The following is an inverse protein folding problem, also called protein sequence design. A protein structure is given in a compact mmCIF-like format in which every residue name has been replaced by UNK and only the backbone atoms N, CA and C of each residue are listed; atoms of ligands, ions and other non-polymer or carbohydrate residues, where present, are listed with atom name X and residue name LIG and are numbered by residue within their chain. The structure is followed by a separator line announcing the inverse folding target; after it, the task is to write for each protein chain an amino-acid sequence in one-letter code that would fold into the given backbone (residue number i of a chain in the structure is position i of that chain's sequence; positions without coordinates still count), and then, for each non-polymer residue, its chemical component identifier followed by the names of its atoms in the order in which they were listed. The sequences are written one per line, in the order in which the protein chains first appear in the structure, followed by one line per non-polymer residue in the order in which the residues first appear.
data_IF_859161473478
#
_entry.id   IF_859161473478
#
_cell.length_a   1.000
_cell.length_b   1.000
_cell.length_c   1.000
_cell.angle_alpha   90.00
_cell.angle_beta   90.00
_cell.angle_gamma   90.00
#
_symmetry.space_group_name_H-M   'P 1'
#
loop_
_entity.id
_entity.type
_entity.pdbx_description
1 polymer ?
#
# COMPACT_ATOMS: atom_id res chain seq x y z
N UNK A 1 -22.88 -26.37 -53.63
CA UNK A 1 -21.75 -27.07 -54.81
C UNK A 1 -23.00 -28.67 -54.82
N UNK A 2 -23.34 -28.62 -55.60
CA UNK A 2 -23.76 -28.48 -57.37
C UNK A 2 -23.84 -30.27 -57.63
N UNK A 3 -24.86 -30.69 -58.01
CA UNK A 3 -25.69 -31.89 -58.31
C UNK A 3 -25.12 -32.33 -59.42
N UNK A 4 -24.25 -33.80 -59.06
CA UNK A 4 -23.77 -34.37 -60.12
C UNK A 4 -24.51 -35.40 -60.73
N UNK A 5 -25.51 -35.27 -62.09
CA UNK A 5 -25.97 -36.07 -63.09
C UNK A 5 -25.09 -37.34 -62.99
N UNK A 6 -25.51 -38.28 -63.43
CA UNK A 6 -25.42 -39.39 -63.63
C UNK A 6 -26.39 -40.41 -64.65
N UNK A 7 -26.69 -40.25 -65.55
CA UNK A 7 -27.04 -40.83 -66.67
C UNK A 7 -26.84 -42.53 -66.83
N UNK A 8 -27.55 -43.38 -66.77
CA UNK A 8 -27.12 -44.71 -67.44
C UNK A 8 -27.59 -44.53 -69.03
N UNK A 9 -26.63 -45.01 -69.71
CA UNK A 9 -26.84 -45.19 -71.38
C UNK A 9 -27.76 -46.27 -71.56
N UNK A 10 -28.20 -46.43 -72.87
CA UNK A 10 -28.91 -47.30 -73.56
C UNK A 10 -28.21 -48.36 -74.45
N UNK A 11 -28.49 -49.54 -73.99
CA UNK A 11 -28.55 -50.59 -74.78
C UNK A 11 -26.80 -51.46 -75.05
N UNK A 12 -26.81 -52.65 -75.31
CA UNK A 12 -27.66 -53.61 -76.49
C UNK A 12 -28.40 -54.93 -75.83
N UNK A 13 -29.63 -55.16 -76.38
CA UNK A 13 -30.26 -56.34 -76.29
C UNK A 13 -29.84 -57.53 -77.22
N UNK A 14 -29.11 -58.70 -76.05
CA UNK A 14 -28.69 -59.73 -76.99
C UNK A 14 -29.33 -61.32 -76.12
N UNK A 15 -30.05 -61.87 -76.55
CA UNK A 15 -30.16 -63.67 -76.31
C UNK A 15 -30.20 -64.38 -75.31
N UNK A 16 -31.25 -65.12 -75.17
CA UNK A 16 -31.79 -66.27 -74.91
C UNK A 16 -31.12 -67.03 -73.61
N UNK A 17 -31.50 -67.97 -73.13
CA UNK A 17 -31.27 -69.10 -72.08
C UNK A 17 -32.25 -69.52 -70.67
N UNK A 18 -33.45 -69.66 -70.97
CA UNK A 18 -33.65 -71.21 -70.67
C UNK A 18 -33.59 -71.74 -69.47
N UNK A 19 -34.47 -71.74 -68.65
CA UNK A 19 -34.87 -72.86 -67.31
C UNK A 19 -33.79 -72.20 -65.90
N UNK A 20 -34.50 -71.80 -65.54
CA UNK A 20 -34.65 -73.14 -64.63
C UNK A 20 -35.91 -72.99 -63.40
N UNK A 21 -36.83 -73.37 -63.73
CA UNK A 21 -37.96 -73.98 -62.67
C UNK A 21 -37.37 -74.59 -61.56
N UNK A 22 -37.38 -73.84 -60.31
CA UNK A 22 -37.06 -74.78 -59.00
C UNK A 22 -38.25 -74.20 -58.03
N UNK A 23 -38.56 -75.40 -57.97
CA UNK A 23 -39.85 -76.00 -57.24
C UNK A 23 -40.46 -75.09 -55.41
N UNK A 24 -42.25 -74.65 -55.70
CA UNK A 24 -42.47 -74.07 -54.91
C UNK A 24 -42.57 -75.31 -53.79
N UNK A 25 -41.74 -75.55 -52.83
CA UNK A 25 -42.02 -75.86 -51.50
C UNK A 25 -42.84 -75.53 -50.58
N UNK A 26 -44.02 -76.26 -49.68
CA UNK A 26 -43.89 -75.05 -49.04
C UNK A 26 -43.27 -74.41 -48.05
N UNK A 27 -43.22 -73.40 -46.92
CA UNK A 27 -42.54 -72.68 -46.51
C UNK A 27 -42.01 -73.53 -45.21
N UNK A 28 -40.66 -74.03 -45.54
CA UNK A 28 -39.61 -74.87 -44.30
C UNK A 28 -40.00 -74.41 -43.44
N UNK A 29 -39.51 -75.65 -42.25
CA UNK A 29 -39.53 -74.65 -40.53
C UNK A 29 -37.99 -73.86 -40.75
N UNK A 30 -37.21 -74.10 -41.59
CA UNK A 30 -35.92 -72.92 -41.97
C UNK A 30 -36.37 -71.88 -42.50
N UNK A 31 -37.43 -71.48 -43.59
CA UNK A 31 -37.85 -70.26 -44.10
C UNK A 31 -38.62 -69.41 -42.99
N UNK A 32 -39.45 -70.24 -41.92
CA UNK A 32 -40.01 -69.18 -40.62
C UNK A 32 -38.96 -69.26 -39.62
N UNK A 33 -37.67 -69.90 -39.57
CA UNK A 33 -36.29 -69.25 -38.84
C UNK A 33 -35.62 -68.45 -39.41
N UNK A 34 -35.39 -68.53 -40.61
CA UNK A 34 -35.03 -67.58 -41.36
C UNK A 34 -35.50 -66.29 -41.36
N UNK A 35 -37.13 -66.00 -41.41
CA UNK A 35 -37.58 -65.14 -41.06
C UNK A 35 -37.67 -64.38 -39.62
N UNK A 36 -37.47 -65.26 -38.89
CA UNK A 36 -37.56 -64.82 -37.40
C UNK A 36 -36.26 -63.86 -37.39
N UNK A 37 -35.46 -64.77 -37.74
CA UNK A 37 -33.68 -64.32 -37.65
C UNK A 37 -33.72 -62.11 -38.22
N UNK A 38 -34.07 -62.54 -39.55
CA UNK A 38 -34.34 -61.30 -40.20
C UNK A 38 -35.18 -60.17 -39.37
N UNK A 39 -36.08 -60.65 -38.87
CA UNK A 39 -37.30 -60.26 -38.24
C UNK A 39 -36.32 -58.90 -36.73
N UNK A 40 -35.58 -60.21 -36.72
CA UNK A 40 -34.83 -60.09 -35.01
C UNK A 40 -33.46 -59.19 -35.55
N UNK A 41 -33.06 -59.05 -36.57
CA UNK A 41 -31.51 -58.00 -37.22
C UNK A 41 -32.38 -56.93 -37.97
N UNK A 42 -33.53 -56.84 -38.12
CA UNK A 42 -33.85 -55.79 -39.05
C UNK A 42 -33.74 -55.74 -40.08
N UNK A 43 -33.28 -56.92 -40.96
CA UNK A 43 -33.26 -57.29 -42.48
C UNK A 43 -34.09 -56.98 -43.09
N UNK A 44 -34.42 -56.67 -44.34
CA UNK A 44 -35.32 -56.74 -45.59
C UNK A 44 -36.36 -58.02 -45.77
N UNK A 45 -37.72 -57.60 -45.27
CA UNK A 45 -38.34 -58.48 -45.66
C UNK A 45 -38.73 -59.01 -46.83
N UNK A 46 -38.54 -57.68 -47.72
CA UNK A 46 -39.19 -58.33 -49.56
C UNK A 46 -39.28 -59.26 -49.87
N UNK A 47 -38.36 -59.61 -49.59
CA UNK A 47 -38.22 -61.26 -50.57
C UNK A 47 -39.16 -62.37 -49.58
N UNK A 48 -38.80 -62.35 -48.31
CA UNK A 48 -40.28 -62.87 -48.11
C UNK A 48 -41.17 -62.94 -48.45
N UNK A 49 -42.22 -61.53 -48.66
CA UNK A 49 -43.09 -61.07 -48.56
C UNK A 49 -43.62 -61.49 -50.11
N UNK A 50 -42.35 -61.44 -50.80
CA UNK A 50 -42.65 -61.66 -52.36
C UNK A 50 -42.61 -63.54 -52.74
N UNK A 51 -41.91 -64.16 -51.58
CA UNK A 51 -42.02 -65.04 -51.82
C UNK A 51 -43.59 -65.91 -51.33
N UNK A 52 -44.06 -65.20 -49.84
CA UNK A 52 -45.64 -65.50 -49.78
C UNK A 52 -46.30 -65.46 -50.69
N UNK A 53 -46.27 -64.31 -51.31
CA UNK A 53 -47.41 -64.21 -51.95
C UNK A 53 -47.09 -64.89 -53.33
N UNK A 54 -46.14 -65.29 -53.79
CA UNK A 54 -46.05 -66.02 -55.28
C UNK A 54 -46.27 -67.54 -54.59
N UNK A 55 -46.16 -67.78 -53.52
CA UNK A 55 -47.03 -69.20 -52.92
C UNK A 55 -48.34 -69.81 -52.95
N UNK A 56 -49.14 -68.26 -52.85
CA UNK A 56 -50.55 -68.21 -52.70
C UNK A 56 -51.16 -68.47 -51.02
N UNK A 57 -50.47 -68.50 -50.17
CA UNK A 57 -50.46 -68.67 -48.69
C UNK A 57 -49.89 -67.65 -47.60
N UNK A 58 -50.36 -66.31 -47.75
CA UNK A 58 -49.63 -65.23 -47.12
C UNK A 58 -49.80 -65.29 -45.61
N UNK A 59 -50.76 -66.25 -44.80
CA UNK A 59 -50.92 -66.74 -43.23
C UNK A 59 -50.00 -66.91 -42.84
N UNK A 60 -49.13 -67.08 -42.92
CA UNK A 60 -47.90 -68.21 -42.14
C UNK A 60 -46.87 -66.87 -41.60
N UNK A 61 -46.50 -66.32 -42.89
CA UNK A 61 -46.04 -64.89 -43.05
C UNK A 61 -46.40 -64.14 -42.14
N UNK A 62 -47.99 -63.97 -42.47
CA UNK A 62 -48.70 -62.68 -41.04
C UNK A 62 -48.61 -62.98 -39.92
N UNK A 63 -48.44 -64.56 -39.91
CA UNK A 63 -48.99 -64.75 -38.07
C UNK A 63 -47.38 -64.83 -37.73
N UNK A 64 -46.26 -65.01 -38.06
CA UNK A 64 -44.90 -65.14 -37.97
C UNK A 64 -44.37 -63.26 -37.38
N UNK A 65 -44.84 -62.45 -38.45
CA UNK A 65 -44.74 -61.05 -38.06
C UNK A 65 -46.00 -60.76 -37.16
N UNK A 66 -46.96 -61.21 -37.09
CA UNK A 66 -47.96 -60.81 -35.68
C UNK A 66 -47.30 -61.21 -34.51
N UNK A 67 -46.99 -62.73 -34.98
CA UNK A 67 -45.49 -62.95 -33.28
C UNK A 67 -44.53 -62.39 -32.93
N UNK A 68 -44.13 -61.68 -33.67
CA UNK A 68 -42.79 -60.93 -33.61
C UNK A 68 -43.03 -59.86 -32.71
N UNK A 69 -44.07 -58.92 -33.39
CA UNK A 69 -44.87 -58.00 -33.17
C UNK A 69 -45.28 -57.90 -31.61
N UNK A 70 -46.35 -59.43 -31.46
CA UNK A 70 -46.34 -59.54 -30.31
C UNK A 70 -45.16 -59.47 -28.82
N UNK A 71 -44.31 -60.30 -29.48
CA UNK A 71 -43.19 -60.86 -28.81
C UNK A 71 -42.54 -59.92 -28.11
N UNK A 72 -42.13 -58.30 -29.07
CA UNK A 72 -41.70 -57.09 -29.39
C UNK A 72 -42.34 -56.58 -27.86
N UNK A 73 -43.78 -56.61 -28.13
CA UNK A 73 -44.58 -55.31 -27.56
C UNK A 73 -44.28 -56.03 -26.24
N UNK A 74 -44.02 -57.65 -25.90
CA UNK A 74 -44.00 -58.14 -24.33
C UNK A 74 -42.73 -57.83 -24.41
N UNK A 75 -41.37 -58.08 -24.57
CA UNK A 75 -40.23 -57.97 -24.04
C UNK A 75 -40.51 -56.11 -23.82
N UNK A 76 -40.52 -54.69 -24.32
CA UNK A 76 -40.66 -53.89 -23.74
C UNK A 76 -41.21 -53.60 -22.35
N UNK A 77 -42.60 -54.02 -22.97
CA UNK A 77 -43.62 -54.12 -21.47
C UNK A 77 -43.02 -54.78 -20.17
N UNK A 78 -41.72 -55.87 -20.72
CA UNK A 78 -41.20 -56.37 -19.59
C UNK A 78 -40.10 -55.65 -19.00
N UNK A 79 -39.54 -54.94 -19.63
CA UNK A 79 -38.20 -53.62 -19.66
C UNK A 79 -38.67 -53.08 -18.53
N UNK A 80 -40.12 -52.02 -19.46
CA UNK A 80 -40.52 -51.36 -18.72
C UNK A 80 -40.92 -51.63 -17.07
N UNK A 81 -41.64 -53.05 -17.10
CA UNK A 81 -41.85 -53.45 -15.59
C UNK A 81 -41.09 -53.90 -14.67
N UNK A 82 -39.77 -54.56 -15.47
CA UNK A 82 -38.85 -54.18 -14.53
C UNK A 82 -38.20 -53.17 -14.22
N UNK A 83 -38.17 -52.15 -15.07
CA UNK A 83 -37.06 -50.22 -14.60
C UNK A 83 -37.81 -49.26 -14.17
N UNK A 84 -39.85 -49.44 -14.43
CA UNK A 84 -40.53 -48.61 -14.02
C UNK A 84 -40.21 -47.73 -12.51
N UNK A 85 -39.85 -48.56 -11.75
CA UNK A 85 -39.79 -48.43 -10.24
C UNK A 85 -38.30 -47.52 -10.00
N UNK A 86 -37.40 -48.23 -10.70
CA UNK A 86 -35.78 -47.79 -10.29
C UNK A 86 -35.87 -46.15 -11.39
N UNK A 87 -36.71 -45.90 -12.18
CA UNK A 87 -36.53 -44.71 -12.88
C UNK A 87 -37.59 -43.60 -12.08
N UNK A 88 -38.70 -44.06 -11.44
CA UNK A 88 -39.32 -43.21 -10.45
C UNK A 88 -38.55 -42.66 -9.71
N UNK A 89 -37.73 -43.94 -8.81
CA UNK A 89 -36.95 -43.26 -7.60
C UNK A 89 -35.76 -42.58 -8.45
N UNK A 90 -34.83 -42.60 -9.52
CA UNK A 90 -34.20 -42.19 -9.77
C UNK A 90 -34.48 -40.36 -10.25
N UNK A 91 -35.93 -40.24 -10.78
CA UNK A 91 -36.55 -38.66 -11.02
C UNK A 91 -36.98 -38.04 -9.05
N UNK A 92 -36.91 -38.98 -8.81
CA UNK A 92 -37.27 -38.34 -6.80
C UNK A 92 -36.51 -38.13 -6.82
N UNK A 93 -35.22 -38.62 -6.59
CA UNK A 93 -34.15 -38.53 -5.95
C UNK A 93 -33.29 -37.10 -6.64
N UNK A 94 -33.50 -37.00 -7.96
CA UNK A 94 -32.76 -36.04 -8.43
C UNK A 94 -34.05 -34.65 -8.31
N UNK A 95 -35.21 -34.57 -8.05
CA UNK A 95 -35.70 -33.68 -7.59
C UNK A 95 -35.50 -33.47 -5.97
N UNK A 96 -35.47 -34.24 -5.26
CA UNK A 96 -34.65 -34.24 -3.65
C UNK A 96 -33.52 -33.22 -4.00
N UNK A 97 -32.69 -33.67 -5.20
CA UNK A 97 -31.44 -33.32 -5.00
C UNK A 97 -30.89 -31.50 -5.35
N UNK A 98 -32.24 -31.51 -6.31
CA UNK A 98 -32.55 -30.10 -6.56
C UNK A 98 -33.26 -29.53 -5.68
N UNK A 99 -34.28 -29.63 -4.76
CA UNK A 99 -34.46 -28.55 -3.66
C UNK A 99 -33.68 -28.78 -2.30
N UNK A 100 -32.68 -29.57 -2.50
CA UNK A 100 -31.64 -29.46 -1.28
C UNK A 100 -30.27 -28.53 -1.55
N UNK A 101 -30.36 -28.65 -3.46
CA UNK A 101 -29.41 -27.10 -4.06
C UNK A 101 -29.86 -25.76 -3.98
N UNK A 102 -31.41 -26.11 -3.77
CA UNK A 102 -32.17 -24.68 -3.81
C UNK A 102 -31.89 -23.98 -2.17
N UNK A 103 -32.60 -24.78 -1.62
CA UNK A 103 -31.75 -24.45 0.03
C UNK A 103 -30.73 -24.28 0.56
N UNK A 104 -29.28 -25.01 -0.08
CA UNK A 104 -28.66 -24.68 -0.21
C UNK A 104 -28.00 -23.16 -0.41
N UNK A 105 -28.77 -22.79 -1.97
CA UNK A 105 -28.19 -21.55 -2.67
C UNK A 105 -28.93 -20.92 -1.23
N UNK A 106 -29.85 -21.04 -1.42
CA UNK A 106 -30.72 -19.50 -0.03
C UNK A 106 -30.23 -19.73 1.05
N UNK A 107 -29.64 -20.52 1.70
CA UNK A 107 -28.43 -20.30 2.79
C UNK A 107 -27.44 -19.94 2.66
N UNK A 108 -26.82 -19.65 1.34
CA UNK A 108 -25.58 -19.30 0.94
C UNK A 108 -25.69 -17.67 0.75
N UNK A 109 -26.94 -17.30 0.13
CA UNK A 109 -27.03 -16.10 -0.12
C UNK A 109 -27.89 -14.99 1.23
N UNK A 110 -28.22 -15.52 2.47
CA UNK A 110 -28.52 -15.51 3.27
C UNK A 110 -27.39 -15.09 4.10
N UNK A 111 -26.40 -16.43 4.26
CA UNK A 111 -25.16 -16.12 5.04
C UNK A 111 -24.31 -14.79 4.64
N UNK A 112 -24.27 -14.64 3.14
CA UNK A 112 -23.64 -13.51 2.26
C UNK A 112 -23.82 -12.29 2.52
N UNK A 113 -25.55 -11.73 2.81
CA UNK A 113 -26.28 -10.62 3.29
C UNK A 113 -25.52 -10.33 4.17
N UNK A 114 -25.83 -11.53 5.34
CA UNK A 114 -25.37 -11.34 6.81
C UNK A 114 -24.25 -10.45 7.11
N UNK A 115 -23.38 -11.17 6.77
CA UNK A 115 -21.68 -10.50 6.05
C UNK A 115 -22.03 -9.21 5.81
N UNK A 116 -22.27 -9.31 4.25
CA UNK A 116 -22.24 -7.74 4.01
C UNK A 116 -22.99 -6.73 4.87
N UNK A 117 -23.84 -7.44 5.36
CA UNK A 117 -24.61 -6.23 6.41
C UNK A 117 -23.84 -5.72 7.63
N UNK A 118 -23.08 -6.73 7.73
CA UNK A 118 -21.78 -6.47 9.41
C UNK A 118 -20.63 -5.62 8.54
N UNK A 119 -20.21 -6.18 7.32
CA UNK A 119 -18.73 -6.07 6.89
C UNK A 119 -18.88 -4.49 5.92
N UNK A 120 -19.71 -4.19 5.06
CA UNK A 120 -19.86 -2.85 4.55
C UNK A 120 -20.08 -1.44 5.62
N UNK A 121 -20.84 -1.23 7.15
CA UNK A 121 -20.55 -0.18 7.38
C UNK A 121 -18.99 -0.40 8.18
N UNK A 122 -18.95 -1.32 8.61
CA UNK A 122 -17.32 -1.39 9.25
C UNK A 122 -16.23 -0.98 8.25
N UNK A 123 -16.47 -1.29 6.85
CA UNK A 123 -15.73 -0.74 6.22
C UNK A 123 -15.78 0.64 5.89
N UNK A 124 -16.67 1.19 5.37
CA UNK A 124 -16.72 2.63 5.66
C UNK A 124 -16.43 3.54 6.89
N UNK A 125 -16.44 2.82 8.39
CA UNK A 125 -15.72 3.58 9.71
C UNK A 125 -14.51 3.24 9.38
N UNK A 126 -13.62 2.06 9.02
CA UNK A 126 -12.73 2.16 8.29
C UNK A 126 -11.94 3.38 7.58
N UNK A 127 -12.26 3.63 6.57
CA UNK A 127 -12.28 4.72 5.63
C UNK A 127 -12.31 6.37 6.19
N UNK A 128 -13.42 6.17 6.63
CA UNK A 128 -13.25 7.48 7.46
C UNK A 128 -12.28 7.92 8.82
N UNK A 129 -11.97 6.70 9.40
CA UNK A 129 -11.09 6.27 10.68
C UNK A 129 -9.53 7.32 9.97
N UNK A 130 -9.58 6.20 8.71
CA UNK A 130 -8.17 6.53 7.88
C UNK A 130 -7.99 8.14 7.50
N UNK A 131 -9.15 8.68 6.74
CA UNK A 131 -9.35 10.00 6.59
C UNK A 131 -9.04 11.11 7.73
N UNK A 132 -9.38 10.95 8.93
CA UNK A 132 -9.40 11.27 10.17
C UNK A 132 -8.06 11.59 10.89
N UNK A 133 -7.54 9.91 10.78
CA UNK A 133 -5.92 9.93 11.14
C UNK A 133 -4.94 10.38 10.19
N UNK A 134 -5.00 10.76 9.18
CA UNK A 134 -4.33 10.97 7.96
C UNK A 134 -4.46 12.68 8.10
N UNK A 135 -5.78 13.47 8.56
CA UNK A 135 -5.85 14.62 8.78
C UNK A 135 -5.21 15.27 10.17
N UNK A 136 -5.99 14.15 11.39
CA UNK A 136 -4.41 14.08 12.58
C UNK A 136 -3.30 14.25 12.14
N UNK A 137 -2.38 13.39 11.58
CA UNK A 137 -1.01 13.41 11.04
C UNK A 137 -1.14 15.26 10.44
N UNK A 138 -1.70 15.46 9.77
CA UNK A 138 -0.94 16.75 8.64
C UNK A 138 -1.28 17.65 10.00
N UNK A 139 -2.75 18.04 10.97
CA UNK A 139 -2.63 19.07 11.68
C UNK A 139 -1.33 18.97 13.17
N UNK A 140 -1.22 17.47 13.40
CA UNK A 140 0.00 17.57 13.98
C UNK A 140 1.73 18.25 13.35
N UNK A 141 1.60 17.69 12.57
CA UNK A 141 2.64 18.29 12.03
C UNK A 141 2.86 20.08 11.68
N UNK A 142 1.81 20.33 11.54
CA UNK A 142 1.55 22.26 11.03
C UNK A 142 1.34 22.61 12.25
N UNK A 143 1.14 21.98 13.37
CA UNK A 143 0.77 22.76 15.14
C UNK A 143 2.72 22.58 15.51
N UNK A 144 3.75 21.71 15.51
CA UNK A 144 4.65 21.15 15.26
C UNK A 144 5.30 22.22 14.70
N UNK A 145 5.44 22.73 13.80
CA UNK A 145 6.10 24.20 12.74
C UNK A 145 5.72 25.36 13.17
N UNK A 146 4.14 25.36 13.67
CA UNK A 146 3.71 26.27 13.77
C UNK A 146 4.72 27.28 15.52
N UNK A 147 4.73 26.27 16.08
CA UNK A 147 5.47 26.27 17.47
C UNK A 147 6.68 26.14 17.37
N UNK A 148 7.34 25.95 16.17
CA UNK A 148 8.57 25.92 16.15
C UNK A 148 8.71 27.66 15.14
N UNK A 149 7.70 28.53 14.53
CA UNK A 149 7.99 29.24 14.29
C UNK A 149 7.97 30.73 15.25
N UNK A 150 6.80 30.50 15.97
CA UNK A 150 6.70 31.32 17.02
C UNK A 150 8.02 31.74 17.97
N UNK A 151 8.28 30.15 18.86
CA UNK A 151 9.90 30.00 19.56
C UNK A 151 10.81 31.20 18.80
N UNK A 152 10.99 31.01 17.28
CA UNK A 152 11.99 31.38 16.41
C UNK A 152 11.78 32.69 16.39
N UNK A 153 10.17 33.43 16.33
CA UNK A 153 10.03 34.88 16.48
C UNK A 153 10.15 35.37 17.63
N UNK A 154 9.58 34.59 19.03
CA UNK A 154 10.22 35.01 20.67
C UNK A 154 11.60 35.38 20.53
N UNK A 155 12.33 34.38 20.06
CA UNK A 155 13.99 34.35 20.17
C UNK A 155 14.29 36.05 19.85
N UNK A 156 13.80 36.37 18.64
CA UNK A 156 14.05 37.42 17.50
C UNK A 156 13.80 38.72 18.21
N UNK A 157 12.36 38.71 18.81
CA UNK A 157 11.67 39.71 19.71
C UNK A 157 12.72 39.77 20.70
N UNK A 158 13.26 39.11 21.52
CA UNK A 158 13.96 39.16 22.58
C UNK A 158 15.42 39.63 22.10
N UNK A 159 15.83 39.21 21.16
CA UNK A 159 17.00 39.76 20.60
C UNK A 159 16.94 41.23 20.29
N UNK A 160 15.82 41.21 19.95
CA UNK A 160 15.50 43.03 19.32
C UNK A 160 15.39 43.38 20.73
N UNK A 161 14.85 42.93 21.85
CA UNK A 161 14.63 43.82 23.20
C UNK A 161 16.12 44.18 23.37
N UNK A 162 17.14 43.16 23.36
CA UNK A 162 18.10 43.26 24.22
C UNK A 162 19.55 43.94 23.02
N UNK A 163 18.70 44.40 22.33
CA UNK A 163 19.94 45.42 21.58
C UNK A 163 19.42 46.88 21.73
N UNK A 164 17.57 46.94 22.36
CA UNK A 164 17.15 48.22 22.13
C UNK A 164 17.19 48.78 23.81
N UNK A 165 18.07 47.74 24.49
CA UNK A 165 18.50 48.24 26.47
C UNK A 165 19.97 48.79 25.95
N UNK A 166 20.66 48.84 24.81
CA UNK A 166 21.59 49.42 24.77
C UNK A 166 22.87 48.98 25.06
N UNK A 167 23.77 48.82 25.06
CA UNK A 167 25.20 48.29 25.21
C UNK A 167 25.59 46.86 26.43
N UNK A 168 24.80 47.60 27.35
CA UNK A 168 24.44 46.66 28.75
C UNK A 168 24.11 45.19 27.78
N UNK A 169 22.83 45.00 26.98
CA UNK A 169 21.92 43.79 26.13
C UNK A 169 22.85 42.91 25.01
N UNK A 170 23.92 43.77 24.89
CA UNK A 170 24.63 43.32 23.31
C UNK A 170 24.64 41.40 23.99
N UNK A 171 25.40 41.31 25.05
CA UNK A 171 25.95 40.09 25.27
C UNK A 171 24.81 38.68 25.38
N UNK A 172 23.54 39.26 25.35
CA UNK A 172 22.10 38.52 25.69
C UNK A 172 21.55 38.42 24.27
N UNK A 173 21.67 39.56 23.34
CA UNK A 173 21.42 39.66 22.38
C UNK A 173 22.21 38.67 21.58
N UNK A 174 23.15 38.43 21.56
CA UNK A 174 24.16 37.05 20.98
C UNK A 174 23.81 36.08 21.06
N UNK A 175 23.55 35.78 22.78
CA UNK A 175 22.74 34.28 22.89
C UNK A 175 21.20 34.12 22.64
N UNK A 176 20.29 35.05 22.42
CA UNK A 176 19.75 34.92 21.64
C UNK A 176 19.51 34.66 20.19
N UNK A 177 20.01 35.73 19.83
CA UNK A 177 20.26 34.49 18.05
C UNK A 177 21.57 33.34 18.07
N UNK A 178 22.38 33.23 18.70
CA UNK A 178 22.91 31.39 18.94
C UNK A 178 21.61 30.55 19.06
N UNK A 179 20.52 31.08 19.49
CA UNK A 179 19.74 30.04 20.23
C UNK A 179 18.61 30.07 18.56
N UNK A 180 18.39 31.22 18.13
CA UNK A 180 18.11 31.40 16.73
C UNK A 180 18.40 30.27 15.56
N UNK A 181 20.16 30.44 15.66
CA UNK A 181 20.66 29.66 14.36
C UNK A 181 20.84 28.00 15.36
N UNK A 182 20.74 27.90 16.36
CA UNK A 182 20.66 26.35 16.62
C UNK A 182 19.38 25.79 16.38
N UNK A 183 18.28 26.25 16.56
CA UNK A 183 16.70 25.78 15.85
C UNK A 183 16.61 26.15 15.08
N UNK A 184 17.38 27.07 14.09
CA UNK A 184 17.52 26.94 12.32
C UNK A 184 18.09 25.25 12.00
N UNK A 185 19.65 25.23 12.66
CA UNK A 185 20.17 23.70 12.06
C UNK A 185 19.61 22.36 12.96
N UNK A 186 18.98 22.88 13.88
CA UNK A 186 18.18 21.12 14.81
C UNK A 186 17.16 20.61 13.86
N UNK A 187 16.30 21.08 12.96
CA UNK A 187 15.58 20.74 12.41
C UNK A 187 15.70 19.79 11.08
N UNK A 188 14.80 18.32 11.08
CA UNK A 188 14.93 17.71 10.00
C UNK A 188 14.27 17.87 9.05
N UNK A 189 13.53 19.00 8.74
CA UNK A 189 13.05 19.47 7.95
C UNK A 189 13.08 21.31 8.01
N UNK A 190 13.32 21.82 6.60
CA UNK A 190 13.62 23.36 6.59
C UNK A 190 12.26 23.92 6.83
N UNK A 191 12.28 25.06 7.53
CA UNK A 191 11.01 25.54 8.22
C UNK A 191 9.45 25.99 7.07
N UNK A 192 8.55 25.47 7.70
CA UNK A 192 7.75 26.10 6.13
C UNK A 192 7.69 27.05 5.33
N UNK A 193 7.78 28.49 6.48
CA UNK A 193 7.79 29.80 6.04
C UNK A 193 8.94 30.29 5.21
N UNK A 194 9.44 30.17 3.57
CA UNK A 194 10.72 30.37 3.14
C UNK A 194 11.12 32.10 3.55
N UNK A 195 10.48 33.05 3.50
CA UNK A 195 10.34 34.33 3.67
C UNK A 195 10.67 34.36 5.02
N UNK A 196 10.54 34.20 6.11
CA UNK A 196 10.86 34.47 7.29
C UNK A 196 12.20 33.44 7.40
N UNK A 197 12.56 31.54 6.92
CA UNK A 197 14.19 31.56 7.04
C UNK A 197 14.48 32.13 6.43
N UNK A 198 14.45 33.09 5.13
CA UNK A 198 15.41 33.74 4.24
C UNK A 198 15.65 35.07 4.90
N UNK A 199 14.81 35.71 6.00
CA UNK A 199 14.86 36.59 6.62
C UNK A 199 16.14 36.24 8.09
N UNK A 200 15.87 35.29 8.22
CA UNK A 200 16.33 35.61 9.72
C UNK A 200 18.24 34.83 9.11
N UNK A 201 17.60 34.09 8.04
CA UNK A 201 19.37 33.65 7.86
C UNK A 201 20.34 35.07 7.10
N UNK A 202 19.88 36.26 6.77
CA UNK A 202 20.42 37.00 6.56
C UNK A 202 20.31 38.08 8.03
N UNK A 203 19.34 38.25 8.38
CA UNK A 203 19.54 39.38 9.92
C UNK A 203 20.09 38.54 10.69
N UNK A 204 20.14 37.34 11.16
CA UNK A 204 20.58 36.93 12.71
C UNK A 204 22.05 37.15 12.24
N UNK A 205 23.16 36.56 10.82
CA UNK A 205 24.50 37.49 10.30
C UNK A 205 24.70 38.59 11.14
N UNK A 206 23.83 39.41 10.31
CA UNK A 206 24.22 40.92 10.64
C UNK A 206 24.04 41.57 11.75
N UNK A 207 23.18 41.05 13.12
CA UNK A 207 22.87 41.32 14.28
C UNK A 207 24.33 40.83 14.98
N UNK A 208 24.47 39.59 14.82
CA UNK A 208 25.92 38.71 15.22
C UNK A 208 27.30 39.95 15.10
N UNK A 209 27.16 40.43 14.10
CA UNK A 209 28.63 41.03 13.21
C UNK A 209 28.01 42.19 14.16
N UNK A 210 27.28 42.92 14.12
CA UNK A 210 26.59 44.47 14.61
C UNK A 210 27.29 43.98 16.56
N UNK A 211 27.05 43.69 17.36
CA UNK A 211 27.35 43.17 18.77
C UNK A 211 28.55 42.84 18.68
N UNK A 212 29.35 42.71 18.03
CA UNK A 212 30.73 42.24 18.17
C UNK A 212 31.26 42.71 17.75
N UNK A 213 31.13 44.27 17.10
CA UNK A 213 31.74 45.39 16.99
C UNK A 213 31.74 46.18 18.20
N UNK A 214 30.01 46.56 18.49
CA UNK A 214 30.07 47.07 19.34
C UNK A 214 30.65 47.12 21.03
N UNK A 215 30.65 45.59 21.28
CA UNK A 215 31.48 45.03 22.16
C UNK A 215 33.17 45.54 22.14
N UNK A 216 33.60 44.97 20.93
CA UNK A 216 35.10 44.93 20.50
C UNK A 216 35.57 46.76 20.70
N UNK A 217 34.66 47.21 20.22
CA UNK A 217 34.52 49.00 20.50
C UNK A 217 34.61 49.20 22.15
N UNK A 218 33.60 48.62 22.71
CA UNK A 218 33.65 49.08 24.15
C UNK A 218 35.01 48.79 25.05
N UNK A 219 35.32 47.32 24.58
CA UNK A 219 36.06 46.99 25.36
C UNK A 219 37.69 47.62 25.28
N UNK A 220 37.74 48.37 23.76
CA UNK A 220 39.17 48.85 23.01
C UNK A 220 38.80 50.16 24.30
N UNK A 221 37.46 51.28 24.11
CA UNK A 221 37.84 52.44 24.96
C UNK A 221 37.48 51.92 26.24
N UNK A 222 37.25 50.97 26.91
CA UNK A 222 37.83 50.85 28.56
C UNK A 222 39.26 50.26 28.45
N UNK A 223 39.91 49.41 27.27
CA UNK A 223 41.44 49.19 28.00
C UNK A 223 41.92 51.00 27.81
N UNK A 224 41.36 51.79 26.88
CA UNK A 224 42.05 53.04 27.24
C UNK A 224 41.85 53.46 28.80
N UNK A 225 40.97 53.89 28.96
CA UNK A 225 40.83 54.17 30.40
C UNK A 225 41.17 53.89 31.11
N UNK A 226 41.23 52.64 31.71
CA UNK A 226 42.26 51.77 32.39
C UNK A 226 43.54 52.29 32.16
N UNK A 227 44.29 52.29 31.11
CA UNK A 227 45.73 52.64 31.19
C UNK A 227 45.70 54.43 31.18
N UNK A 228 44.83 55.02 31.07
CA UNK A 228 44.84 56.61 31.90
C UNK A 228 44.58 56.13 33.38
N UNK A 229 43.68 55.27 34.28
CA UNK A 229 43.90 55.76 35.66
C UNK A 229 45.00 54.76 36.23
N UNK A 230 45.47 53.95 35.18
CA UNK A 230 46.85 53.25 35.54
C UNK A 230 48.15 54.12 36.17
N UNK A 231 48.34 55.42 35.17
CA UNK A 231 48.99 56.09 34.68
C UNK A 231 48.68 57.28 35.51
N UNK A 232 47.91 57.84 36.17
CA UNK A 232 47.17 58.45 37.48
C UNK A 232 47.55 57.97 38.71
N UNK A 233 47.30 56.51 38.90
CA UNK A 233 47.57 56.32 39.91
C UNK A 233 49.24 55.63 40.20
N UNK A 234 49.73 55.74 38.98
CA UNK A 234 51.31 55.38 39.08
C UNK A 234 52.30 57.02 39.13
N UNK A 235 51.37 58.34 39.12
CA UNK A 235 51.97 59.39 39.49
C UNK A 235 52.22 59.79 41.12
N UNK A 236 50.54 59.05 41.53
CA UNK A 236 50.38 59.37 42.87
C UNK A 236 51.05 58.38 43.85
N UNK A 237 51.43 57.45 43.53
CA UNK A 237 52.45 56.20 44.12
C UNK A 237 53.91 56.84 44.14
N UNK A 238 54.66 57.66 43.13
CA UNK A 238 55.46 57.97 42.89
C UNK A 238 55.52 59.48 43.21
N UNK A 239 54.48 60.25 43.53
CA UNK A 239 54.57 61.72 44.43
C UNK A 239 54.72 61.13 45.54
N UNK A 240 53.83 60.17 46.60
CA UNK A 240 54.03 59.80 47.59
C UNK A 240 55.60 59.42 47.98
N UNK A 241 55.88 58.53 47.54
CA UNK A 241 57.40 58.16 47.54
C UNK A 241 57.87 59.02 47.60
N UNK A 242 58.63 60.21 46.82
CA UNK A 242 59.22 61.04 46.37
C UNK A 242 58.81 61.54 47.98
N UNK A 243 57.83 62.76 48.16
CA UNK A 243 57.35 63.20 49.22
C UNK A 243 58.18 62.25 50.80
N UNK A 244 57.67 61.29 50.69
CA UNK A 244 58.48 60.28 51.69
C UNK A 244 59.98 60.08 52.04
N UNK A 245 60.39 60.04 50.77
CA UNK A 245 62.46 60.26 50.34
C UNK A 245 62.79 61.45 50.80
N UNK A 246 61.89 63.10 50.57
CA UNK A 246 62.53 64.31 50.94
C UNK A 246 62.02 63.97 52.82
N UNK A 247 61.33 63.82 52.95
CA UNK A 247 60.84 63.54 54.51
C UNK A 247 62.03 63.24 55.45
N UNK A 248 62.18 61.85 54.74
CA UNK A 248 63.51 61.22 55.17
C UNK A 248 64.89 61.91 55.37
N UNK A 249 65.25 62.54 53.52
CA UNK A 249 66.36 63.40 53.58
C UNK A 249 66.58 64.45 54.61
N UNK A 250 65.31 65.35 55.03
CA UNK A 250 65.47 66.45 55.73
C UNK A 250 65.24 65.82 57.46
N UNK A 251 65.13 65.09 57.79
CA UNK A 251 65.47 63.95 58.80
C UNK A 251 66.94 63.90 58.67
N UNK A 252 67.23 63.49 58.05
CA UNK A 252 68.81 63.12 58.25
C UNK A 252 69.67 64.47 57.76
N UNK A 253 69.10 65.31 57.29
CA UNK A 253 70.20 66.44 57.35
C UNK A 253 69.86 67.47 58.59
N UNK A 254 69.12 66.95 58.70
CA UNK A 254 68.72 67.69 60.79
C UNK A 254 69.99 66.98 61.74
N UNK A 255 69.97 65.25 61.33
CA UNK A 255 70.75 64.60 61.95
C UNK A 255 72.45 64.45 62.19
N UNK A 256 72.66 65.61 60.92
CA UNK A 256 74.01 65.56 60.12
C UNK A 256 75.19 66.30 61.06
N UNK A 257 74.37 67.62 61.77
CA UNK A 257 75.28 68.45 62.17
C UNK A 257 75.36 68.22 63.81
N UNK A 258 74.55 66.93 64.37
CA UNK A 258 74.74 66.77 65.64
C UNK A 258 75.59 65.46 65.80
N UNK A 259 75.68 64.62 64.13
CA UNK A 259 77.17 63.47 64.05
C UNK A 259 78.23 64.57 64.11
N UNK A 260 78.16 65.25 63.55
CA UNK A 260 79.42 65.91 63.19
C UNK A 260 79.96 66.83 64.74
N UNK A 261 79.25 67.44 65.40
CA UNK A 261 79.63 67.52 66.62
C UNK A 261 80.41 66.45 67.18
N UNK A 262 79.54 65.38 67.37
CA UNK A 262 80.05 64.04 68.52
C UNK A 262 81.41 63.61 67.74
N UNK A 263 81.72 63.57 66.65
CA UNK A 263 82.80 63.53 65.77
C UNK A 263 84.10 64.14 66.06
N UNK A 264 84.19 65.45 66.14
CA UNK A 264 84.77 66.66 66.58
C UNK A 264 85.28 66.45 68.00
N UNK A 265 84.47 65.68 69.04
CA UNK A 265 84.85 65.57 70.46
C UNK A 265 85.68 64.47 70.76
N UNK A 266 85.54 63.53 69.40
CA UNK A 266 86.34 62.35 69.86
C UNK A 266 87.76 62.05 68.94
N UNK A 267 88.13 62.97 67.91
CA UNK A 267 89.32 63.55 67.78
C UNK A 267 90.49 64.10 68.45
N UNK A 268 89.93 64.46 69.35
CA UNK A 268 90.35 65.21 70.53
C UNK A 268 91.03 64.85 72.20
N UNK A 269 91.82 64.00 71.81
CA UNK A 269 92.43 63.37 72.91
C UNK A 269 94.05 62.54 72.27
#
# INVERSE_FOLDING_TARGET
ISMRRKLPGDAPLSAAGAGHASSASAPSEADLAQLSAAIAAGEDLGPFVRRAFACGRPEPLLASLRGAARRGTAEIEELCRAHFHDFIRAVDDLRSLLADADALKGSLSASHFALLSSAAPLLASLESFLAARSLAGNLSSALASSRRCVRLLALAARANAHLQAGNHGLYLALRAVDAIDRDLASGPEPLPLPTLRRMLLSVVPAVRAHAEREISREFSDWMVSIRAASRHLGQVAIGRSAAARQRQEELRSQHRPLEECITLDDDGV
#
